data_IF_672000663179
#
_entry.id   IF_672000663179
#
_cell.length_a   1.000
_cell.length_b   1.000
_cell.length_c   1.000
_cell.angle_alpha   90.00
_cell.angle_beta   90.00
_cell.angle_gamma   90.00
#
_symmetry.space_group_name_H-M   'P 1'
#
loop_
_entity.id
_entity.type
_entity.pdbx_description
1 polymer ?
#
# COMPACT_ATOMS: atom_id res chain seq x y z
N UNK A 1 2.70 1.73 10.84
CA UNK A 1 2.06 0.40 10.65
C UNK A 1 2.71 -0.07 12.36
N UNK A 2 3.54 -0.30 12.96
CA UNK A 2 3.72 -1.23 14.00
C UNK A 2 3.07 -0.18 15.09
N UNK A 3 3.12 1.10 15.32
CA UNK A 3 1.98 2.12 16.22
C UNK A 3 0.82 2.65 15.86
N UNK A 4 0.14 1.50 14.86
CA UNK A 4 -1.54 1.61 14.71
C UNK A 4 -1.95 0.86 15.58
N UNK A 5 -2.98 1.85 15.72
CA UNK A 5 -3.94 1.96 17.17
C UNK A 5 -5.16 1.06 16.62
N UNK A 6 -5.37 0.77 15.72
CA UNK A 6 -7.08 0.54 15.42
C UNK A 6 -7.59 1.78 15.82
N UNK A 7 -9.47 1.50 15.30
CA UNK A 7 -10.09 2.46 15.61
C UNK A 7 -10.45 2.79 17.21
N UNK A 8 -10.06 2.11 18.31
CA UNK A 8 -10.31 2.72 19.64
C UNK A 8 -11.74 2.66 19.86
N UNK A 9 -13.15 1.88 19.29
CA UNK A 9 -14.45 2.31 18.73
C UNK A 9 -14.68 3.64 18.27
N UNK A 10 -13.66 4.50 17.31
CA UNK A 10 -14.55 5.55 16.83
C UNK A 10 -13.31 5.75 15.70
N UNK A 11 -14.41 5.97 14.30
CA UNK A 11 -14.08 5.94 13.02
C UNK A 11 -13.26 7.03 13.03
N UNK A 12 -13.56 8.45 13.52
CA UNK A 12 -12.47 9.55 13.35
C UNK A 12 -11.04 9.32 14.09
N UNK A 13 -10.52 8.57 14.81
CA UNK A 13 -9.39 8.11 15.03
C UNK A 13 -9.07 7.20 14.11
N UNK A 14 -9.61 6.45 12.98
CA UNK A 14 -9.27 5.57 12.15
C UNK A 14 -8.60 6.52 10.90
N UNK A 15 -9.30 7.76 10.56
CA UNK A 15 -8.87 8.40 9.83
C UNK A 15 -7.25 9.26 9.92
N UNK A 16 -7.23 9.87 11.07
CA UNK A 16 -5.87 10.50 11.44
C UNK A 16 -4.63 9.38 11.43
N UNK A 17 -5.20 7.88 12.11
CA UNK A 17 -4.14 7.03 12.19
C UNK A 17 -3.87 7.01 10.75
N UNK A 18 -4.69 6.61 9.91
CA UNK A 18 -4.61 6.15 7.51
C UNK A 18 -3.88 7.20 7.13
N UNK A 19 -3.74 8.73 7.82
CA UNK A 19 -3.24 9.96 7.15
C UNK A 19 -2.06 10.03 7.41
N UNK A 20 -1.47 9.31 8.96
CA UNK A 20 0.08 9.18 9.46
C UNK A 20 0.92 7.95 8.30
N UNK A 21 0.23 7.11 8.36
CA UNK A 21 0.61 5.99 7.52
C UNK A 21 0.54 6.44 5.92
N UNK A 22 -0.45 7.29 5.41
CA UNK A 22 0.00 7.53 4.20
C UNK A 22 0.99 8.50 3.95
N UNK A 23 1.21 9.12 5.15
CA UNK A 23 2.50 10.32 4.49
C UNK A 23 3.78 9.58 4.89
N UNK A 24 3.57 8.60 5.83
CA UNK A 24 4.72 7.46 5.70
C UNK A 24 4.98 6.84 4.39
N UNK A 25 4.38 6.78 3.97
CA UNK A 25 4.03 5.65 2.85
C UNK A 25 4.13 6.29 1.69
N UNK A 26 3.98 8.09 0.70
CA UNK A 26 4.27 8.51 0.30
C UNK A 26 5.67 9.31 0.34
N UNK A 27 6.30 9.69 1.56
CA UNK A 27 7.28 10.26 1.75
C UNK A 27 8.23 10.01 3.08
N UNK A 28 8.63 8.77 2.92
CA UNK A 28 9.47 8.28 3.78
C UNK A 28 10.13 6.50 2.84
N UNK A 29 9.94 6.48 1.64
CA UNK A 29 10.57 5.57 1.41
C UNK A 29 10.02 4.88 0.37
N UNK A 30 10.29 3.82 -0.13
CA UNK A 30 10.08 2.95 -2.09
C UNK A 30 10.55 1.92 -1.60
N UNK A 31 9.35 1.12 -2.62
CA UNK A 31 9.87 -0.34 -2.81
C UNK A 31 11.16 -0.79 -3.79
N UNK A 32 12.10 -1.36 -2.94
CA UNK A 32 13.40 -1.21 -4.42
C UNK A 32 13.02 -3.24 -4.45
N UNK A 33 12.66 -2.98 -5.79
CA UNK A 33 12.71 -4.57 -6.71
C UNK A 33 13.85 -4.90 -7.08
N UNK A 34 14.25 -6.38 -6.56
CA UNK A 34 14.93 -7.06 -7.57
C UNK A 34 16.69 -6.05 -7.00
N UNK A 35 16.45 -5.28 -5.50
CA UNK A 35 17.97 -4.80 -4.61
C UNK A 35 18.82 -5.95 -5.08
N UNK A 36 20.14 -5.25 -5.97
CA UNK A 36 21.52 -5.99 -5.89
C UNK A 36 21.64 -6.45 -7.55
N UNK A 37 20.13 -6.73 -8.24
CA UNK A 37 20.15 -6.83 -9.05
C UNK A 37 20.33 -5.99 -10.86
N UNK A 38 20.89 -6.32 -11.68
CA UNK A 38 20.70 -5.40 -12.88
C UNK A 38 19.44 -4.85 -13.33
N UNK A 39 18.34 -5.54 -13.05
CA UNK A 39 16.79 -4.82 -13.22
C UNK A 39 16.33 -4.49 -11.87
N UNK A 40 17.01 -3.81 -10.91
CA UNK A 40 16.62 -2.97 -9.92
C UNK A 40 16.04 -1.86 -10.08
N UNK A 41 14.71 -1.50 -9.49
CA UNK A 41 13.80 -0.21 -9.76
C UNK A 41 13.11 -0.25 -8.87
N UNK A 42 12.70 1.53 -8.36
CA UNK A 42 12.27 1.71 -7.29
C UNK A 42 10.72 2.20 -7.50
N UNK A 43 9.76 1.32 -7.01
CA UNK A 43 8.46 2.26 -6.85
C UNK A 43 7.75 2.94 -5.64
N UNK A 44 7.91 4.13 -6.04
CA UNK A 44 7.30 5.52 -5.09
C UNK A 44 5.63 5.23 -5.12
N UNK A 45 4.84 5.12 -3.89
CA UNK A 45 3.89 5.32 -4.04
C UNK A 45 3.05 6.56 -4.09
N UNK A 46 2.17 6.78 -4.89
CA UNK A 46 1.20 7.88 -5.36
C UNK A 46 -0.01 8.44 -4.54
N UNK A 47 -0.72 6.50 -4.50
CA UNK A 47 -2.20 6.64 -3.87
C UNK A 47 -2.40 5.66 -3.27
N UNK A 48 -3.25 5.68 -2.57
CA UNK A 48 -3.41 4.66 -1.73
C UNK A 48 -5.06 4.59 -0.95
N UNK A 49 -5.48 3.56 -0.73
CA UNK A 49 -6.99 3.70 0.24
C UNK A 49 -6.68 2.38 1.09
N UNK A 50 -7.54 2.89 2.20
CA UNK A 50 -7.20 1.77 3.62
C UNK A 50 -8.65 1.00 3.66
N UNK A 51 -8.54 0.15 4.00
CA UNK A 51 -9.55 -1.33 4.66
C UNK A 51 -9.39 -1.36 6.04
N UNK A 52 -10.52 -1.32 7.04
CA UNK A 52 -10.36 -1.67 8.00
C UNK A 52 -11.34 -2.70 8.49
N UNK A 53 -11.27 -3.60 9.38
CA UNK A 53 -12.59 -4.83 10.23
C UNK A 53 -12.22 -5.23 11.36
N UNK A 54 -13.28 -4.80 11.97
CA UNK A 54 -13.11 -5.39 13.50
C UNK A 54 -14.15 -6.72 13.65
N UNK A 55 -13.02 -8.01 14.16
CA UNK A 55 -14.20 -9.04 13.88
C UNK A 55 -15.24 -8.84 14.97
N UNK A 56 -14.79 -8.34 16.69
CA UNK A 56 -16.03 -7.98 17.33
C UNK A 56 -16.66 -6.72 17.43
N UNK A 57 -15.54 -5.85 16.74
CA UNK A 57 -16.26 -4.15 16.38
C UNK A 57 -17.78 -3.95 15.48
N UNK A 58 -17.42 -2.65 15.56
CA UNK A 58 -18.77 -1.85 14.35
C UNK A 58 -18.10 -1.59 12.96
N UNK A 59 -16.78 -1.01 13.10
CA UNK A 59 -16.47 -0.89 11.92
C UNK A 59 -16.33 -2.51 11.10
N UNK A 60 -17.12 -2.86 9.94
CA UNK A 60 -17.09 -3.61 9.44
C UNK A 60 -16.83 -3.73 7.77
N UNK A 61 -15.50 -3.76 7.33
CA UNK A 61 -15.11 -3.25 5.48
C UNK A 61 -15.35 -4.99 4.96
N UNK A 62 -15.70 -5.23 4.14
CA UNK A 62 -15.95 -6.91 3.69
C UNK A 62 -15.26 -7.51 3.19
N UNK A 63 -13.90 -6.81 3.04
CA UNK A 63 -12.77 -7.50 2.95
C UNK A 63 -11.85 -7.40 3.62
N UNK A 64 -11.42 -9.02 4.21
CA UNK A 64 -10.73 -9.76 5.07
C UNK A 64 -8.82 -9.95 4.59
N UNK A 65 -8.47 -10.43 4.68
CA UNK A 65 -7.28 -10.94 4.74
C UNK A 65 -6.63 -12.40 5.07
N UNK A 66 -7.10 -13.51 4.80
CA UNK A 66 -6.74 -15.17 6.02
C UNK A 66 -5.54 -15.54 5.43
N UNK A 67 -4.99 -16.20 6.29
CA UNK A 67 -3.67 -17.58 5.62
C UNK A 67 -4.88 -18.45 5.67
N UNK A 68 -5.36 -18.87 6.51
CA UNK A 68 -6.63 -19.90 6.36
C UNK A 68 -7.89 -19.51 6.63
N UNK A 69 -8.72 -20.92 6.66
CA UNK A 69 -10.51 -20.57 7.61
C UNK A 69 -10.30 -19.85 8.81
N UNK A 70 -10.79 -18.75 8.93
CA UNK A 70 -10.67 -17.66 10.13
C UNK A 70 -9.33 -17.33 10.98
N UNK A 71 -8.21 -18.03 10.21
CA UNK A 71 -6.86 -17.53 10.74
C UNK A 71 -6.44 -16.24 10.16
N UNK A 72 -5.91 -14.93 11.15
CA UNK A 72 -4.88 -14.51 11.07
C UNK A 72 -3.64 -14.99 10.85
N UNK A 73 -3.28 -14.42 10.12
CA UNK A 73 -1.55 -15.34 9.99
C UNK A 73 -0.65 -14.39 8.85
N UNK A 74 -0.73 -13.65 8.25
CA UNK A 74 -0.01 -12.93 7.36
C UNK A 74 0.82 -11.92 8.28
N UNK A 75 2.12 -11.90 8.34
CA UNK A 75 3.30 -10.91 9.11
C UNK A 75 2.88 -9.43 8.77
N UNK A 76 3.31 -8.35 9.72
CA UNK A 76 3.14 -6.83 9.54
C UNK A 76 3.50 -6.68 7.99
N UNK A 77 3.03 -6.04 7.16
CA UNK A 77 3.96 -5.45 6.31
C UNK A 77 3.68 -7.02 4.89
N UNK A 78 2.73 -7.88 5.63
CA UNK A 78 2.64 -8.80 4.11
C UNK A 78 1.82 -8.08 2.72
N UNK A 79 2.35 -8.24 1.46
CA UNK A 79 1.57 -8.44 0.56
C UNK A 79 0.92 -9.13 -0.18
N UNK A 80 -0.32 -8.34 -0.29
CA UNK A 80 -1.15 -9.50 -0.92
C UNK A 80 -2.29 -8.78 -2.63
N UNK A 81 -2.10 -9.71 -3.40
CA UNK A 81 -2.35 -9.45 -4.59
C UNK A 81 -3.62 -9.64 -4.65
N UNK A 82 -4.67 -8.71 -5.33
CA UNK A 82 -6.11 -8.47 -5.54
C UNK A 82 -6.26 -8.04 -7.02
N UNK A 83 -7.41 -8.47 -7.48
CA UNK A 83 -7.73 -7.17 -8.92
C UNK A 83 -7.85 -5.85 -8.75
N UNK A 84 -7.92 -5.12 -8.41
CA UNK A 84 -7.70 -4.32 -7.87
C UNK A 84 -6.32 -3.35 -7.41
N UNK A 85 -5.01 -4.14 -6.99
CA UNK A 85 -4.02 -3.52 -6.80
C UNK A 85 -2.98 -4.69 -5.82
N UNK A 86 -2.30 -4.61 -5.20
CA UNK A 86 -1.35 -5.17 -4.01
C UNK A 86 -2.15 -4.37 -2.76
N UNK A 87 -2.24 -5.23 -1.51
CA UNK A 87 -2.94 -4.93 -0.43
C UNK A 87 -1.32 -4.95 0.66
N UNK A 88 -1.03 -4.20 1.21
CA UNK A 88 0.00 -4.13 2.32
C UNK A 88 -0.52 -4.74 4.11
N UNK A 89 -0.50 -5.53 4.20
CA UNK A 89 -1.18 -5.88 5.87
C UNK A 89 -0.43 -5.48 6.58
N UNK A 90 -1.75 -5.39 8.14
CA UNK A 90 -1.27 -4.78 9.10
C UNK A 90 -2.16 -5.15 10.01
N UNK A 91 -2.78 -6.09 10.26
CA UNK A 91 -3.67 -6.93 11.10
C UNK A 91 -3.14 -6.86 12.41
N UNK A 92 -3.96 -6.92 13.59
CA UNK A 92 -3.35 -7.23 14.93
C UNK A 92 -4.16 -8.38 15.63
N UNK A 93 -3.88 -9.19 15.73
CA UNK A 93 -4.25 -10.59 16.47
C UNK A 93 -4.95 -10.49 17.53
N UNK A 94 -4.11 -9.74 18.86
CA UNK A 94 -4.88 -9.40 19.70
C UNK A 94 -5.90 -8.58 20.05
N UNK A 95 -5.84 -7.31 18.95
CA UNK A 95 -6.82 -6.54 18.98
C UNK A 95 -8.24 -7.00 17.94
N UNK A 96 -8.18 -8.06 17.28
CA UNK A 96 -8.99 -8.75 16.49
C UNK A 96 -9.38 -7.29 15.29
N UNK A 97 -8.31 -6.79 14.76
CA UNK A 97 -8.59 -6.15 13.58
C UNK A 97 -8.12 -6.25 12.17
N UNK A 98 -8.32 -6.80 11.21
CA UNK A 98 -8.02 -6.51 9.92
C UNK A 98 -7.49 -5.13 9.54
N UNK A 99 -6.40 -4.91 8.63
CA UNK A 99 -6.08 -4.01 8.27
C UNK A 99 -4.92 -4.33 7.34
N UNK A 100 -5.43 -3.32 6.10
CA UNK A 100 -4.75 -3.25 4.86
C UNK A 100 -4.98 -1.87 4.12
N UNK A 101 -3.76 -1.26 3.62
CA UNK A 101 -4.06 -0.15 2.19
C UNK A 101 -3.80 -1.06 0.90
N UNK A 102 -4.46 -0.85 0.25
CA UNK A 102 -3.97 -0.90 -1.47
C UNK A 102 -3.55 -0.16 -1.85
N UNK A 103 -2.29 -0.42 -2.59
CA UNK A 103 -1.76 0.51 -3.90
C UNK A 103 -2.53 0.45 -4.96
N UNK A 104 -2.88 1.69 -5.24
CA UNK A 104 -3.45 2.54 -6.02
C UNK A 104 -2.32 2.89 -7.45
N UNK A 105 -2.12 4.06 -7.09
CA UNK A 105 -0.92 4.63 -7.71
C UNK A 105 0.69 4.38 -6.91
N UNK A 106 1.41 4.66 -7.98
CA UNK A 106 3.05 4.44 -8.25
C UNK A 106 3.73 5.22 -9.10
N UNK A 107 5.24 5.83 -8.51
CA UNK A 107 6.07 6.14 -9.96
C UNK A 107 7.18 5.19 -10.16
N UNK A 108 7.84 4.61 -11.51
CA UNK A 108 8.73 3.68 -11.56
C UNK A 108 9.71 4.65 -11.66
N UNK A 109 10.59 4.23 -11.04
CA UNK A 109 11.99 4.84 -11.24
C UNK A 109 13.15 3.88 -11.67
N UNK A 110 13.34 3.62 -13.12
CA UNK A 110 14.14 2.87 -13.28
C UNK A 110 16.04 3.20 -13.65
N UNK A 111 16.95 3.13 -13.02
CA UNK A 111 18.47 3.15 -13.60
C UNK A 111 18.18 3.75 -15.47
N UNK A 112 18.53 5.38 -15.93
CA UNK A 112 18.96 5.65 -16.90
C UNK A 112 17.50 5.47 -17.78
N UNK A 113 16.50 5.33 -17.32
CA UNK A 113 15.26 5.57 -18.26
C UNK A 113 14.53 6.85 -17.81
N UNK A 114 13.54 7.08 -18.44
CA UNK A 114 12.12 7.94 -18.03
C UNK A 114 11.25 7.63 -17.22
N UNK A 115 11.32 8.55 -16.09
CA UNK A 115 10.30 8.06 -14.74
C UNK A 115 8.89 7.53 -15.27
N UNK A 116 8.02 6.98 -14.84
CA UNK A 116 6.96 6.50 -15.27
C UNK A 116 5.84 6.64 -14.13
N UNK A 117 4.87 6.85 -14.48
CA UNK A 117 3.35 7.21 -13.55
C UNK A 117 2.56 6.01 -14.36
N UNK A 118 2.06 5.51 -12.96
CA UNK A 118 0.88 4.90 -13.66
C UNK A 118 -0.79 5.43 -13.66
N UNK A 119 -0.42 6.87 -13.51
CA UNK A 119 -1.71 7.83 -13.56
C UNK A 119 -1.62 8.19 -15.31
N UNK A 120 -0.87 8.67 -15.63
CA UNK A 120 -0.35 9.14 -16.82
C UNK A 120 -1.21 8.94 -17.84
N UNK A 121 -2.22 7.56 -18.19
CA UNK A 121 -3.05 7.02 -19.40
C UNK A 121 -4.22 6.64 -19.25
N UNK A 122 -4.88 6.61 -17.93
CA UNK A 122 -6.18 6.34 -17.40
C UNK A 122 -6.92 6.74 -16.56
N UNK A 123 -7.99 7.24 -16.43
CA UNK A 123 -9.00 7.64 -15.18
C UNK A 123 -8.91 6.68 -13.77
N UNK A 124 -8.80 5.40 -14.29
CA UNK A 124 -9.18 4.27 -13.08
C UNK A 124 -8.05 3.94 -12.47
N UNK A 125 -7.19 4.06 -12.54
CA UNK A 125 -5.35 3.28 -11.69
C UNK A 125 -5.69 2.18 -12.06
N UNK A 126 -4.64 1.92 -13.22
CA UNK A 126 -4.58 0.50 -13.78
C UNK A 126 -3.76 -0.18 -12.74
N UNK A 127 -4.72 -1.35 -11.98
CA UNK A 127 -4.10 -2.22 -11.06
C UNK A 127 -3.22 -3.33 -11.32
N UNK A 128 -3.73 -4.01 -12.89
CA UNK A 128 -2.95 -4.85 -13.29
C UNK A 128 -1.38 -4.73 -13.39
N UNK A 129 -1.16 -2.87 -13.67
CA UNK A 129 0.62 -2.54 -14.28
C UNK A 129 0.83 -2.58 -13.10
N UNK A 130 0.18 -2.61 -11.66
CA UNK A 130 1.16 -2.66 -10.66
C UNK A 130 1.48 -4.16 -10.61
N UNK A 131 0.40 -5.34 -10.51
CA UNK A 131 1.27 -6.37 -10.61
C UNK A 131 2.62 -7.20 -11.63
N UNK A 132 2.22 -6.18 -12.96
CA UNK A 132 3.77 -6.66 -13.70
C UNK A 132 4.92 -5.85 -12.86
N UNK A 133 4.53 -4.57 -12.92
CA UNK A 133 5.90 -3.77 -11.90
C UNK A 133 6.28 -4.47 -10.39
N UNK A 134 5.33 -4.50 -9.85
CA UNK A 134 5.38 -5.59 -8.77
C UNK A 134 6.56 -6.92 -8.63
N UNK A 135 6.07 -7.65 -9.32
CA UNK A 135 6.08 -8.77 -9.77
C UNK A 135 6.83 -9.39 -10.83
N UNK A 136 6.81 -8.44 -11.95
CA UNK A 136 7.79 -8.63 -12.79
C UNK A 136 8.94 -9.33 -13.07
N UNK A 137 9.60 -8.71 -12.55
CA UNK A 137 11.01 -9.30 -12.18
C UNK A 137 11.29 -10.32 -11.07
N UNK A 138 10.16 -10.96 -11.08
CA UNK A 138 10.18 -12.67 -10.35
C UNK A 138 11.34 -13.81 -11.25
N UNK A 139 12.26 -14.18 -10.64
CA UNK A 139 13.21 -15.14 -11.37
C UNK A 139 12.63 -16.24 -10.88
N UNK A 140 12.56 -17.03 -11.57
CA UNK A 140 12.38 -18.92 -11.10
C UNK A 140 13.47 -20.02 -11.16
N UNK A 141 14.46 -19.11 -11.29
CA UNK A 141 15.76 -19.95 -11.70
C UNK A 141 16.55 -19.70 -10.22
N UNK A 142 17.73 -20.81 -9.64
CA UNK A 142 18.54 -20.58 -8.59
C UNK A 142 19.44 -19.58 -8.43
N UNK A 143 19.35 -18.47 -9.86
CA UNK A 143 20.59 -17.80 -10.34
C UNK A 143 20.10 -16.19 -10.35
N UNK A 144 18.98 -16.27 -10.04
CA UNK A 144 18.12 -14.75 -9.56
C UNK A 144 17.38 -14.70 -8.56
N UNK A 145 17.64 -13.87 -7.65
CA UNK A 145 16.96 -13.28 -6.77
C UNK A 145 15.72 -12.42 -7.41
N UNK A 146 14.49 -12.70 -6.59
CA UNK A 146 13.08 -11.81 -6.82
C UNK A 146 13.21 -11.45 -5.23
N UNK A 147 13.51 -9.96 -4.94
CA UNK A 147 12.89 -9.21 -3.61
C UNK A 147 12.29 -8.10 -3.71
N UNK A 148 11.50 -8.10 -2.86
CA UNK A 148 10.72 -6.83 -2.44
C UNK A 148 10.97 -6.36 -1.05
N UNK A 149 12.08 -4.83 -1.21
CA UNK A 149 12.05 -4.81 0.23
C UNK A 149 11.71 -3.40 0.33
N UNK A 150 11.24 -2.58 1.06
CA UNK A 150 11.01 -1.09 2.09
C UNK A 150 12.10 -1.05 2.24
N UNK A 151 12.10 0.15 1.57
CA UNK A 151 13.97 1.32 1.76
C UNK A 151 13.46 2.66 2.24
N UNK A 152 14.04 2.69 3.60
CA UNK A 152 13.32 4.31 3.95
C UNK A 152 14.17 5.23 3.32
N UNK A 153 13.90 6.55 2.45
CA UNK A 153 14.19 7.57 1.76
C UNK A 153 14.02 8.83 2.75
N UNK A 154 15.56 9.43 2.89
CA UNK A 154 15.57 10.30 3.90
C UNK A 154 15.62 11.73 3.05
N UNK A 155 15.58 12.12 1.84
CA UNK A 155 15.79 12.93 1.04
C UNK A 155 14.32 13.49 0.88
N UNK A 156 13.18 12.89 0.65
CA UNK A 156 11.86 13.26 0.20
C UNK A 156 10.82 13.59 1.06
N UNK A 157 10.76 14.88 1.79
CA UNK A 157 9.86 15.36 2.80
C UNK A 157 8.94 16.58 2.37
N UNK A 158 8.73 16.85 1.11
CA UNK A 158 7.89 18.45 0.75
C UNK A 158 6.79 17.70 0.13
N UNK A 159 5.49 17.72 0.74
CA UNK A 159 4.24 17.24 0.26
C UNK A 159 3.45 17.10 1.53
N UNK A 160 2.41 16.44 1.16
CA UNK A 160 0.90 15.73 1.77
C UNK A 160 0.27 15.29 1.72
N UNK A 161 -0.66 14.33 2.15
CA UNK A 161 -1.41 12.90 1.95
C UNK A 161 -2.64 14.01 1.91
N UNK A 162 -3.24 14.02 0.85
CA UNK A 162 -4.52 14.68 -0.13
C UNK A 162 -5.85 13.57 0.55
N UNK A 163 -6.68 13.62 1.43
CA UNK A 163 -7.62 13.03 1.68
C UNK A 163 -8.35 12.71 0.00
N UNK A 164 -9.00 11.29 0.12
CA UNK A 164 -10.25 11.36 -1.43
C UNK A 164 -11.27 10.00 -1.05
N UNK A 165 -12.44 9.98 -1.37
CA UNK A 165 -12.95 8.69 -1.19
C UNK A 165 -12.52 7.32 -1.89
N UNK A 166 -12.74 6.41 -1.23
CA UNK A 166 -12.13 5.26 -1.79
C UNK A 166 -13.05 5.05 -3.05
N UNK A 167 -12.23 4.72 -4.39
CA UNK A 167 -12.36 4.23 -5.76
C UNK A 167 -13.57 3.11 -5.45
N UNK A 168 -12.51 1.71 -4.90
CA UNK A 168 -13.65 0.18 -4.93
C UNK A 168 -14.65 0.27 -4.29
N UNK A 169 -15.20 1.24 -3.31
CA UNK A 169 -16.28 0.85 -2.46
C UNK A 169 -16.74 2.41 -2.76
N UNK A 170 -18.33 2.63 -2.47
CA UNK A 170 -19.42 3.79 -3.01
C UNK A 170 -19.32 4.17 -1.24
N UNK A 171 -18.78 4.19 -0.40
CA UNK A 171 -19.43 4.56 0.90
C UNK A 171 -18.93 5.92 1.63
N UNK A 172 -18.60 6.63 0.08
CA UNK A 172 -18.30 8.07 0.96
C UNK A 172 -17.20 8.43 1.86
N UNK A 173 -16.67 7.60 2.69
CA UNK A 173 -15.28 7.46 3.40
C UNK A 173 -13.95 7.86 2.48
N UNK A 174 -13.69 9.06 3.45
CA UNK A 174 -12.57 9.33 3.19
C UNK A 174 -11.32 8.71 3.26
N UNK A 175 -10.81 7.21 3.35
CA UNK A 175 -10.01 6.71 3.50
C UNK A 175 -9.04 6.60 2.46
N UNK A 176 -9.30 7.05 1.32
CA UNK A 176 -8.52 7.18 0.22
C UNK A 176 -7.25 8.43 0.74
N UNK A 177 -6.17 7.85 0.29
CA UNK A 177 -4.97 9.44 -0.02
C UNK A 177 -4.31 9.14 -1.24
N UNK A 178 -4.40 10.26 -1.78
CA UNK A 178 -3.21 10.54 -2.99
C UNK A 178 -2.02 11.51 -2.46
N UNK A 179 -0.73 11.94 -3.16
CA UNK A 179 0.07 12.44 -2.74
C UNK A 179 0.29 13.33 -3.22
N UNK A 180 0.72 14.43 -2.88
CA UNK A 180 0.66 15.84 -3.38
C UNK A 180 1.60 16.32 -3.44
N UNK A 181 2.90 16.49 -3.90
CA UNK A 181 3.60 17.59 -3.76
C UNK A 181 3.58 19.08 -3.80
N UNK A 182 4.73 19.50 -2.29
CA UNK A 182 4.53 21.09 -2.24
C UNK A 182 5.64 21.58 -2.80
N UNK A 183 4.96 22.89 -4.32
CA UNK A 183 5.42 23.38 -4.88
C UNK A 183 6.63 24.41 -4.23
#
# INVERSE_FOLDING_TARGET
MKAFKGAEGCEANLFEEFKKIAEAAFFSGYFLINGGCKDAYKLKLTCIEFYYHEDDGYIKDKIKYLKGKDEFGYALGAVCPNPSGVDVLFDDPQKKYHASFLIRGYKAIEPGKKEWENNEKRKDWAPHDFWYDFFGGANMLNNGKFSIEWIDDTDEKSGYAEPMPRINIEDNRLWGFKKVEKL
#
